data_IF_768606827843
#
_entry.id   IF_768606827843
#
_cell.length_a   1.000
_cell.length_b   1.000
_cell.length_c   1.000
_cell.angle_alpha   90.00
_cell.angle_beta   90.00
_cell.angle_gamma   90.00
#
_symmetry.space_group_name_H-M   'P 1'
#
loop_
_entity.id
_entity.type
_entity.pdbx_description
1 polymer ?
#
# COMPACT_ATOMS: atom_id res chain seq x y z
N UNK A 1 -6.02 16.79 0.10
CA UNK A 1 -4.70 16.38 -0.14
C UNK A 1 -3.96 15.06 0.46
N UNK A 2 -4.09 15.19 1.58
CA UNK A 2 -3.23 14.04 2.24
C UNK A 2 -4.24 12.84 2.45
N UNK A 3 -5.75 13.03 2.33
CA UNK A 3 -6.66 11.04 1.94
C UNK A 3 -5.87 10.61 0.25
N UNK A 4 -6.33 11.94 0.19
CA UNK A 4 -5.82 11.20 -1.76
C UNK A 4 -4.60 10.44 -1.73
N UNK A 5 -3.87 11.02 -1.24
CA UNK A 5 -2.00 10.20 -1.26
C UNK A 5 -1.96 8.46 -0.70
N UNK A 6 -3.01 8.47 0.50
CA UNK A 6 -3.23 7.58 1.00
C UNK A 6 -3.89 6.53 0.41
N UNK A 7 -5.21 6.72 -0.19
CA UNK A 7 -6.28 6.25 -0.91
C UNK A 7 -6.32 6.06 -2.71
N UNK A 8 -4.97 6.52 -3.09
CA UNK A 8 -5.07 7.06 -4.81
C UNK A 8 -4.62 5.41 -5.09
N UNK A 9 -3.37 4.54 -4.29
CA UNK A 9 -3.07 3.33 -4.77
C UNK A 9 -4.39 2.56 -4.40
N UNK A 10 -4.90 2.45 -3.47
CA UNK A 10 -5.97 1.55 -3.29
C UNK A 10 -7.22 2.04 -4.26
N UNK A 11 -7.29 2.91 -4.59
CA UNK A 11 -8.46 3.26 -6.43
C UNK A 11 -7.83 2.66 -7.34
N UNK A 12 -6.11 2.58 -7.79
CA UNK A 12 -5.68 2.20 -8.86
C UNK A 12 -5.87 0.28 -8.56
N UNK A 13 -5.44 0.03 -7.35
CA UNK A 13 -5.79 -1.59 -7.11
C UNK A 13 -7.49 -1.50 -7.74
N UNK A 14 -8.51 -1.23 -7.19
CA UNK A 14 -9.70 -1.73 -7.65
C UNK A 14 -10.13 -1.77 -8.55
N UNK A 15 -9.53 -0.63 -9.77
CA UNK A 15 -10.32 -0.35 -10.99
C UNK A 15 -9.10 -1.58 -11.59
N UNK A 16 -7.85 -1.94 -10.86
CA UNK A 16 -7.45 -2.71 -12.10
C UNK A 16 -7.86 -4.11 -11.99
N UNK A 17 -8.22 -4.60 -10.44
CA UNK A 17 -9.43 -5.45 -9.97
C UNK A 17 -10.26 -5.94 -11.17
N UNK A 18 -11.40 -4.96 -10.79
CA UNK A 18 -12.37 -5.25 -10.73
C UNK A 18 -12.91 -4.76 -12.47
N UNK A 19 -12.10 -4.21 -13.47
CA UNK A 19 -11.73 -3.60 -14.99
C UNK A 19 -11.08 -3.96 -15.25
N UNK A 20 -9.91 -4.72 -14.81
CA UNK A 20 -8.86 -5.52 -15.88
C UNK A 20 -9.30 -5.81 -16.83
N UNK A 21 -9.63 -6.57 -17.37
CA UNK A 21 -10.16 -7.49 -18.02
C UNK A 21 -10.84 -6.64 -19.44
N UNK A 22 -11.68 -5.36 -19.16
CA UNK A 22 -11.76 -4.16 -19.72
C UNK A 22 -10.64 -3.20 -20.35
N UNK A 23 -9.84 -3.29 -19.64
CA UNK A 23 -8.61 -2.12 -20.27
C UNK A 23 -7.50 -2.82 -20.75
N UNK A 24 -7.64 -4.38 -20.41
CA UNK A 24 -6.94 -4.96 -21.65
C UNK A 24 -5.34 -5.19 -20.82
N UNK A 25 -4.51 -5.82 -21.44
CA UNK A 25 -2.91 -5.87 -21.18
C UNK A 25 -2.02 -4.47 -20.93
N UNK A 26 -2.25 -3.67 -21.66
CA UNK A 26 -1.32 -2.51 -21.78
C UNK A 26 -2.22 -1.38 -20.64
N UNK A 27 -3.71 -1.32 -20.69
CA UNK A 27 -4.29 -0.41 -19.52
C UNK A 27 -3.64 -0.73 -18.45
N UNK A 28 -4.00 -1.61 -18.14
CA UNK A 28 -4.13 -2.28 -16.58
C UNK A 28 -2.71 -1.25 -15.91
N UNK A 29 -1.60 -2.25 -16.16
CA UNK A 29 -0.64 -1.48 -15.69
C UNK A 29 -0.43 0.04 -15.58
N UNK A 30 -1.13 0.50 -16.76
CA UNK A 30 -0.59 2.08 -16.65
C UNK A 30 -1.46 2.60 -15.64
N UNK A 31 -2.87 2.44 -15.47
CA UNK A 31 -3.65 2.58 -14.49
C UNK A 31 -3.16 2.76 -13.09
N UNK A 32 -2.59 1.37 -12.99
CA UNK A 32 -2.01 0.93 -11.33
C UNK A 32 -0.59 2.16 -11.64
N UNK A 33 0.29 1.91 -12.67
CA UNK A 33 1.40 3.25 -12.15
C UNK A 33 1.54 4.27 -12.06
N UNK A 34 0.11 5.15 -12.55
CA UNK A 34 -0.12 6.30 -12.74
C UNK A 34 -0.75 6.52 -11.33
N UNK A 35 -1.66 6.11 -10.44
CA UNK A 35 -2.18 6.37 -9.79
C UNK A 35 -1.64 6.42 -8.09
N UNK A 36 -0.01 5.71 -8.22
CA UNK A 36 1.03 5.72 -7.44
C UNK A 36 1.87 6.79 -7.87
N UNK A 37 2.25 7.04 -9.43
CA UNK A 37 3.08 8.08 -9.27
C UNK A 37 2.46 9.52 -9.23
N UNK A 38 0.69 9.72 -9.40
CA UNK A 38 0.23 10.77 -8.50
C UNK A 38 0.28 10.50 -6.81
N UNK A 39 0.68 9.46 -6.23
CA UNK A 39 0.41 9.52 -4.82
C UNK A 39 1.75 9.61 -4.60
N UNK A 40 2.89 9.17 -5.15
CA UNK A 40 4.05 9.91 -5.18
C UNK A 40 4.01 11.41 -5.11
N UNK A 41 4.18 12.12 -5.62
CA UNK A 41 4.11 13.86 -6.18
C UNK A 41 2.84 14.23 -5.63
N UNK A 42 2.25 13.96 -4.85
CA UNK A 42 1.59 14.17 -3.61
C UNK A 42 2.14 14.38 -2.34
N UNK A 43 3.05 13.10 -1.92
CA UNK A 43 3.71 13.08 -0.81
C UNK A 43 5.00 14.07 -0.89
N UNK A 44 5.37 14.27 -1.99
CA UNK A 44 6.34 15.51 -2.41
C UNK A 44 5.70 16.62 -1.52
N UNK A 45 4.54 17.09 -1.92
CA UNK A 45 4.08 18.12 -1.46
C UNK A 45 3.92 18.21 -0.03
N UNK A 46 3.01 17.07 0.65
CA UNK A 46 2.81 16.92 1.83
C UNK A 46 4.56 16.83 2.50
N UNK A 47 5.59 16.47 1.91
CA UNK A 47 7.05 17.01 2.77
C UNK A 47 7.38 18.59 3.13
N UNK A 48 6.90 19.13 1.53
CA UNK A 48 7.14 20.77 1.63
C UNK A 48 6.35 21.19 2.74
N UNK A 49 4.91 21.05 2.62
CA UNK A 49 4.23 21.33 3.35
C UNK A 49 4.02 21.28 4.65
N UNK A 50 4.47 20.11 5.34
CA UNK A 50 4.75 19.50 6.85
C UNK A 50 5.92 19.28 7.64
N UNK A 51 6.90 19.06 6.38
CA UNK A 51 8.41 19.06 6.70
C UNK A 51 8.95 20.32 6.79
N UNK A 52 9.14 20.72 5.96
CA UNK A 52 9.66 22.24 5.79
C UNK A 52 8.77 23.68 6.72
N UNK A 53 7.39 23.62 6.06
CA UNK A 53 7.03 24.48 6.93
C UNK A 53 6.11 24.19 7.93
N UNK A 54 6.52 23.25 8.66
CA UNK A 54 6.04 22.56 10.03
C UNK A 54 4.58 22.57 10.69
N UNK A 55 3.86 22.37 9.76
CA UNK A 55 2.29 22.29 9.92
C UNK A 55 1.94 20.88 9.80
N UNK A 56 2.08 20.27 11.12
CA UNK A 56 1.47 18.58 10.89
C UNK A 56 -0.07 18.60 10.78
N UNK A 57 -0.55 17.59 10.42
CA UNK A 57 -1.74 17.16 10.25
C UNK A 57 -2.21 16.24 10.74
N UNK A 58 -3.66 16.28 11.28
CA UNK A 58 -4.16 14.92 11.75
C UNK A 58 -5.73 15.38 11.60
N UNK A 59 -6.05 14.25 11.19
CA UNK A 59 -7.23 13.64 10.15
C UNK A 59 -8.03 12.62 10.97
N UNK A 60 -9.36 12.79 11.71
CA UNK A 60 -9.60 11.77 11.75
C UNK A 60 -11.48 11.89 11.11
N UNK A 61 -11.85 10.18 10.67
CA UNK A 61 -12.25 10.36 10.39
C UNK A 61 -13.46 9.64 10.88
N UNK A 62 -13.61 8.41 10.69
CA UNK A 62 -14.62 7.39 12.29
C UNK A 62 -13.85 7.21 13.16
N UNK A 63 -14.94 6.91 14.61
CA UNK A 63 -14.80 5.88 15.70
C UNK A 63 -14.83 4.70 15.14
N UNK A 64 -13.96 3.67 15.33
CA UNK A 64 -13.76 2.44 14.93
C UNK A 64 -14.61 1.28 16.39
N UNK A 65 -13.41 1.51 17.26
CA UNK A 65 -14.08 0.95 18.62
C UNK A 65 -14.43 2.20 19.63
N UNK A 66 -15.52 1.98 20.72
CA UNK A 66 -15.32 2.98 21.95
C UNK A 66 -16.30 2.20 22.70
N UNK A 67 -15.07 2.15 23.89
CA UNK A 67 -15.65 2.03 25.58
C UNK A 67 -15.42 2.96 25.95
N UNK A 68 -15.68 2.51 27.33
CA UNK A 68 -15.67 3.68 28.28
C UNK A 68 -14.33 3.75 28.52
N UNK A 69 -13.33 3.05 28.61
CA UNK A 69 -11.46 3.08 28.74
C UNK A 69 -10.85 2.79 27.73
N UNK A 70 -11.62 2.84 26.27
CA UNK A 70 -10.70 2.68 25.14
C UNK A 70 -11.55 2.90 23.82
N UNK A 71 -10.46 4.12 22.95
CA UNK A 71 -11.07 4.52 22.13
C UNK A 71 -10.02 4.62 20.83
N UNK A 72 -10.72 3.69 19.93
CA UNK A 72 -10.17 3.74 18.66
C UNK A 72 -10.27 4.48 17.40
N UNK A 73 -10.02 5.03 16.60
CA UNK A 73 -10.65 6.06 15.38
C UNK A 73 -9.76 5.12 14.34
N UNK A 74 -10.33 5.37 13.24
CA UNK A 74 -9.70 5.62 12.12
C UNK A 74 -8.76 7.32 12.09
N UNK A 75 -7.88 7.44 12.04
CA UNK A 75 -7.48 8.46 12.12
C UNK A 75 -5.80 8.14 10.84
N UNK A 76 -5.63 9.36 10.54
CA UNK A 76 -4.13 9.67 10.27
C UNK A 76 -3.71 10.71 10.19
N UNK A 77 -1.85 10.65 10.83
CA UNK A 77 -1.59 11.54 11.38
C UNK A 77 -0.03 11.45 10.28
N UNK A 78 0.45 13.02 10.02
CA UNK A 78 1.37 13.14 9.56
C UNK A 78 1.65 14.82 9.90
N UNK A 79 3.03 13.97 10.25
CA UNK A 79 4.12 14.91 11.35
C UNK A 79 5.58 14.78 10.51
N UNK A 80 6.50 15.23 10.54
CA UNK A 80 7.31 15.28 10.15
C UNK A 80 8.23 13.57 9.60
N UNK A 81 7.97 12.70 10.03
CA UNK A 81 8.21 11.32 10.41
C UNK A 81 7.64 11.04 9.30
N UNK A 82 6.71 10.64 9.44
CA UNK A 82 5.52 10.13 8.52
C UNK A 82 5.54 10.97 7.27
N UNK A 83 5.61 11.78 6.88
CA UNK A 83 5.71 12.38 5.72
C UNK A 83 6.99 12.10 4.39
N UNK A 84 8.03 12.09 5.61
CA UNK A 84 9.34 11.54 4.79
C UNK A 84 9.58 9.85 4.25
N UNK A 85 8.63 9.35 5.37
CA UNK A 85 8.39 7.72 5.28
C UNK A 85 7.36 7.89 4.09
N UNK A 86 6.46 8.83 3.94
CA UNK A 86 5.51 8.55 3.04
C UNK A 86 6.13 9.11 1.26
N UNK A 87 7.39 9.85 1.67
CA UNK A 87 7.94 10.02 0.40
C UNK A 87 8.91 8.88 0.03
N UNK A 88 9.88 7.78 0.63
CA UNK A 88 10.56 7.19 0.45
C UNK A 88 9.42 5.93 -0.09
N UNK A 89 8.31 5.33 0.65
CA UNK A 89 6.83 4.09 0.24
C UNK A 89 6.87 4.66 -1.12
N UNK A 90 6.20 5.84 -1.44
CA UNK A 90 5.81 6.19 -2.37
C UNK A 90 6.68 6.21 -4.01
N UNK A 91 8.09 6.99 -3.69
CA UNK A 91 9.03 6.91 -4.86
C UNK A 91 9.13 5.62 -5.05
N UNK A 92 9.34 5.31 -4.07
CA UNK A 92 10.08 3.41 -4.34
C UNK A 92 9.54 2.64 -5.24
N UNK A 93 8.14 2.44 -4.88
CA UNK A 93 7.06 2.00 -5.27
C UNK A 93 6.79 2.34 -7.11
N UNK A 94 6.75 3.76 -6.64
CA UNK A 94 6.48 4.21 -8.28
C UNK A 94 7.51 4.01 -9.27
N UNK A 95 9.09 3.52 -8.91
CA UNK A 95 10.18 3.30 -9.50
C UNK A 95 9.59 1.18 -9.70
N UNK A 96 9.45 0.69 -9.09
CA UNK A 96 8.79 -0.69 -9.21
C UNK A 96 8.20 -1.05 -10.06
N UNK A 97 7.23 -0.10 -10.01
CA UNK A 97 5.78 -0.08 -10.83
C UNK A 97 5.93 0.09 -12.35
N UNK A 98 6.48 0.78 -12.31
CA UNK A 98 7.09 1.16 -13.88
C UNK A 98 8.35 0.25 -14.56
N UNK A 99 9.29 0.00 -13.65
CA UNK A 99 10.13 -0.84 -13.89
C UNK A 99 9.42 -2.55 -14.17
N UNK A 100 8.20 -3.11 -13.32
CA UNK A 100 7.45 -4.17 -13.78
C UNK A 100 6.41 -4.51 -14.87
N UNK A 101 5.90 -3.16 -15.16
CA UNK A 101 5.91 -2.75 -16.54
C UNK A 101 6.37 -3.85 -17.75
N UNK A 102 7.42 -3.16 -17.59
CA UNK A 102 8.38 -4.27 -18.93
C UNK A 102 9.31 -5.74 -18.20
N UNK A 103 9.19 -5.83 -16.89
CA UNK A 103 9.42 -6.83 -16.27
C UNK A 103 8.81 -8.07 -16.41
N UNK A 104 7.38 -7.73 -16.42
CA UNK A 104 5.97 -8.94 -16.85
C UNK A 104 5.71 -8.97 -17.53
N UNK A 105 6.32 -8.22 -18.99
CA UNK A 105 5.62 -7.75 -19.94
C UNK A 105 5.05 -8.85 -20.64
N UNK A 106 5.68 -10.17 -20.85
CA UNK A 106 5.42 -11.39 -21.64
C UNK A 106 4.35 -12.35 -20.55
N UNK A 107 3.91 -11.92 -19.29
CA UNK A 107 3.11 -12.74 -18.55
C UNK A 107 1.96 -12.04 -18.76
N UNK A 108 0.87 -13.37 -19.28
CA UNK A 108 -0.63 -13.18 -19.33
C UNK A 108 -0.96 -12.60 -18.17
N UNK A 109 -0.49 -12.70 -16.98
CA UNK A 109 -1.21 -12.80 -15.53
C UNK A 109 -0.78 -11.05 -15.02
N UNK A 110 -0.16 -10.05 -15.84
CA UNK A 110 0.38 -8.61 -15.83
C UNK A 110 -0.52 -7.71 -14.68
N UNK A 111 -2.35 -7.67 -14.46
CA UNK A 111 -2.96 -7.13 -14.49
C UNK A 111 -3.39 -6.97 -12.90
N UNK A 112 -2.26 -8.89 -12.49
CA UNK A 112 -3.50 -9.50 -11.19
C UNK A 112 -1.53 -9.03 -10.47
N UNK A 113 -0.33 -8.96 -10.97
CA UNK A 113 0.03 -9.11 -10.48
C UNK A 113 0.95 -7.06 -10.22
N UNK A 114 0.21 -6.52 -10.75
CA UNK A 114 0.11 -4.96 -11.06
C UNK A 114 -1.15 -4.28 -9.85
N UNK A 115 -2.22 -5.54 -9.60
CA UNK A 115 -3.30 -5.11 -8.53
C UNK A 115 -2.41 -5.27 -7.19
N UNK A 116 -1.82 -6.24 -6.85
CA UNK A 116 -0.86 -6.80 -5.82
C UNK A 116 0.04 -6.12 -5.47
N UNK A 117 1.01 -5.07 -6.37
CA UNK A 117 1.94 -4.06 -5.94
C UNK A 117 1.20 -2.97 -5.19
N UNK A 118 -0.01 -2.20 -6.02
CA UNK A 118 -1.01 -1.17 -5.47
C UNK A 118 -1.37 -1.74 -3.64
N UNK A 119 -2.40 -2.73 -4.37
CA UNK A 119 -2.56 -3.12 -2.38
C UNK A 119 -1.44 -3.30 -1.44
N UNK A 120 -0.54 -3.74 -1.86
CA UNK A 120 0.93 -3.66 -1.11
C UNK A 120 1.31 -2.66 -0.98
N UNK A 121 1.34 -1.29 -1.74
CA UNK A 121 1.81 0.03 -1.25
C UNK A 121 0.55 0.92 -0.74
N UNK A 122 -0.62 0.41 -0.63
CA UNK A 122 -1.89 1.01 0.48
C UNK A 122 -1.59 0.58 1.52
N UNK A 123 -1.51 -0.61 1.76
CA UNK A 123 -1.39 -1.10 3.03
C UNK A 123 0.07 -0.48 3.77
N UNK A 124 0.85 -0.06 3.43
CA UNK A 124 2.47 0.15 3.69
C UNK A 124 1.89 1.65 3.85
N UNK A 125 1.36 3.04 3.14
CA UNK A 125 1.01 3.84 3.12
C UNK A 125 0.44 3.92 4.78
N UNK A 126 -1.45 2.98 4.91
CA UNK A 126 -1.89 2.27 6.41
C UNK A 126 -1.08 2.37 7.64
N UNK A 127 -0.27 1.50 7.33
CA UNK A 127 0.74 1.71 8.47
C UNK A 127 1.55 2.87 9.01
N UNK A 128 2.51 3.28 8.12
CA UNK A 128 3.50 4.39 7.94
C UNK A 128 2.04 5.93 8.46
N UNK A 129 1.07 5.95 8.39
CA UNK A 129 0.11 7.11 8.82
C UNK A 129 -0.90 7.07 9.54
N UNK A 130 -0.56 5.46 10.29
CA UNK A 130 -1.81 5.14 11.97
C UNK A 130 -1.53 5.82 12.45
N UNK A 131 -2.41 6.58 13.20
CA UNK A 131 -2.58 7.17 14.67
C UNK A 131 -2.74 6.40 15.77
N UNK A 132 -2.91 5.74 15.55
CA UNK A 132 -3.55 4.60 17.20
C UNK A 132 -2.73 3.13 16.78
N UNK A 133 -2.35 2.40 17.18
CA UNK A 133 -1.66 0.56 16.95
C UNK A 133 -2.58 0.04 16.44
N UNK A 134 -3.91 -0.36 16.60
CA UNK A 134 -4.88 -1.05 16.18
C UNK A 134 -4.78 -0.99 14.91
N UNK A 135 -4.77 0.40 14.12
CA UNK A 135 -4.44 0.64 12.89
C UNK A 135 -3.35 0.10 11.87
N UNK A 136 -2.23 0.60 13.05
CA UNK A 136 -0.85 0.22 12.42
C UNK A 136 -0.76 -1.62 12.45
N UNK A 137 -1.90 -1.76 13.22
CA UNK A 137 -1.47 -3.71 13.03
C UNK A 137 -2.33 -3.71 11.90
N UNK A 138 -3.49 -3.62 11.13
CA UNK A 138 -4.27 -3.29 10.45
C UNK A 138 -3.02 -2.91 8.91
N UNK A 139 -2.68 -1.81 8.90
CA UNK A 139 -1.36 -2.16 8.10
C UNK A 139 -0.74 -3.19 7.89
N UNK A 140 0.04 -3.29 9.21
CA UNK A 140 1.35 -4.57 9.08
C UNK A 140 0.28 -5.89 8.61
N UNK A 141 -0.46 -6.11 9.19
CA UNK A 141 -1.38 -7.59 8.70
C UNK A 141 -1.65 -7.42 7.24
N UNK A 142 -2.24 -5.88 6.60
CA UNK A 142 -2.18 -6.03 5.28
C UNK A 142 -1.14 -5.93 4.28
N UNK A 143 -0.01 -5.77 4.75
CA UNK A 143 1.22 -5.73 4.37
C UNK A 143 1.84 -7.60 4.30
N UNK A 144 1.90 -7.85 5.48
CA UNK A 144 1.85 -9.66 4.95
C UNK A 144 1.03 -10.40 4.06
N UNK A 145 -0.26 -9.80 4.49
CA UNK A 145 -1.28 -10.13 3.19
C UNK A 145 -0.43 -10.29 1.84
N UNK A 146 -0.67 -9.21 1.34
CA UNK A 146 -0.11 -8.79 0.10
C UNK A 146 1.11 -8.78 0.03
N UNK A 147 2.31 -9.30 0.82
CA UNK A 147 3.58 -9.44 0.38
C UNK A 147 3.51 -11.44 -0.05
N UNK A 148 2.49 -12.12 1.16
CA UNK A 148 2.16 -13.59 0.50
C UNK A 148 1.74 -13.40 -0.59
N UNK A 149 0.67 -12.98 -1.27
CA UNK A 149 -0.10 -13.14 -2.50
C UNK A 149 1.07 -12.60 -3.56
N UNK A 150 2.08 -11.88 -3.33
CA UNK A 150 3.32 -11.87 -4.45
C UNK A 150 4.40 -12.56 -4.76
N UNK A 151 4.84 -13.12 -3.47
CA UNK A 151 5.65 -14.43 -3.32
C UNK A 151 5.00 -15.77 -4.17
N UNK A 152 3.71 -15.48 -3.70
CA UNK A 152 3.11 -16.95 -4.40
C UNK A 152 2.20 -16.71 -5.51
N UNK A 153 3.00 -15.48 -6.30
CA UNK A 153 2.20 -14.99 -7.66
C UNK A 153 2.41 -16.62 -8.55
N UNK A 154 3.19 -17.12 -8.63
CA UNK A 154 3.09 -18.42 -9.39
C UNK A 154 2.83 -19.84 -8.91
N UNK A 155 1.59 -19.71 -8.31
CA UNK A 155 1.31 -20.82 -7.79
C UNK A 155 1.56 -21.96 -7.86
N UNK A 156 1.50 -22.11 -9.16
CA UNK A 156 1.92 -23.92 -9.90
C UNK A 156 3.34 -23.86 -9.47
N UNK A 157 4.73 -23.65 -8.65
CA UNK A 157 5.91 -23.20 -8.38
C UNK A 157 5.56 -24.18 -6.79
N UNK A 158 5.71 -25.56 -6.54
CA UNK A 158 5.43 -25.95 -5.23
C UNK A 158 6.73 -25.33 -4.35
N UNK A 159 8.31 -24.78 -4.90
CA UNK A 159 9.01 -23.75 -4.34
C UNK A 159 8.33 -22.25 -3.68
N UNK A 160 7.51 -21.76 -4.47
CA UNK A 160 6.66 -20.78 -4.39
C UNK A 160 5.70 -20.62 -2.97
N UNK A 161 4.83 -21.98 -3.36
CA UNK A 161 4.31 -21.97 -2.27
C UNK A 161 5.06 -22.39 -1.08
N UNK A 162 5.47 -22.95 -0.46
CA UNK A 162 6.90 -23.41 0.33
C UNK A 162 7.18 -22.30 1.35
N UNK A 163 7.55 -21.29 0.28
CA UNK A 163 7.87 -20.42 0.96
C UNK A 163 7.45 -18.89 1.37
N UNK A 164 6.35 -19.22 0.44
CA UNK A 164 4.74 -18.32 0.93
C UNK A 164 4.37 -18.32 2.05
N UNK A 165 4.13 -19.41 2.54
CA UNK A 165 3.68 -20.31 3.39
C UNK A 165 4.61 -20.20 5.09
N UNK A 166 5.86 -20.29 4.81
CA UNK A 166 7.25 -20.28 5.53
C UNK A 166 7.25 -18.77 5.91
N UNK A 167 6.68 -17.55 5.16
CA UNK A 167 6.96 -16.11 4.78
C UNK A 167 5.53 -15.83 5.92
N UNK A 168 4.64 -16.33 5.77
CA UNK A 168 3.42 -16.18 6.59
C UNK A 168 3.48 -16.55 7.90
N UNK A 169 4.15 -18.12 8.35
CA UNK A 169 4.04 -18.36 9.64
C UNK A 169 4.95 -17.65 10.39
N UNK A 170 6.11 -17.31 9.99
CA UNK A 170 7.65 -16.70 10.63
C UNK A 170 6.98 -15.15 10.46
N UNK A 171 6.18 -14.25 9.99
CA UNK A 171 5.40 -13.24 10.17
C UNK A 171 4.71 -12.92 11.76
N UNK A 172 3.93 -14.71 11.37
CA UNK A 172 2.69 -14.41 12.56
C UNK A 172 3.92 -14.52 13.79
N UNK A 173 4.57 -15.36 14.21
CA UNK A 173 5.41 -15.31 15.35
C UNK A 173 6.14 -14.09 15.45
N UNK A 174 6.23 -13.20 14.82
CA UNK A 174 7.06 -12.00 14.93
C UNK A 174 5.73 -11.39 15.38
N UNK A 175 4.79 -11.28 14.81
CA UNK A 175 3.15 -10.10 15.70
C UNK A 175 2.95 -10.86 16.74
N UNK A 176 2.74 -11.94 17.16
CA UNK A 176 2.81 -12.15 18.18
C UNK A 176 3.59 -11.98 19.26
N UNK A 177 5.11 -11.44 19.36
CA UNK A 177 5.92 -11.13 20.02
C UNK A 177 6.20 -9.46 20.10
#
# INVERSE_FOLDING_TARGET
MYLLLVFLPFFGFLLVTIFGRFFGYRGAPLIASTAVIASSILSFFALYEVGICGSPCYIQLLPWFQTEMFVASWGFLFDSLTVIMCVVVTFVSSLVHIYSISYMGEDPHLPRFMSYLSVFTFFMLMLVTSDNFIQMFFGWEGVGVASYLLINFWYTRLQANKSAIKAMLVNRVGDFG
#
